data_IF_214226858116
#
_entry.id   IF_214226858116
#
_cell.length_a   1.000
_cell.length_b   1.000
_cell.length_c   1.000
_cell.angle_alpha   90.00
_cell.angle_beta   90.00
_cell.angle_gamma   90.00
#
_symmetry.space_group_name_H-M   'P 1'
#
loop_
_entity.id
_entity.type
_entity.pdbx_description
1 polymer ?
#
# COMPACT_ATOMS: atom_id res chain seq x y z
N UNK A 1 7.69 6.25 -6.37
CA UNK A 1 7.92 5.98 -4.94
C UNK A 1 9.42 6.77 -4.42
N UNK A 2 10.15 7.16 -4.77
CA UNK A 2 11.55 8.07 -4.67
C UNK A 2 10.83 9.17 -4.23
N UNK A 3 9.95 9.75 -5.40
CA UNK A 3 9.57 11.33 -4.86
C UNK A 3 8.70 11.25 -3.43
N UNK A 4 7.95 10.10 -3.59
CA UNK A 4 7.21 9.26 -1.99
C UNK A 4 7.89 9.97 -1.10
N UNK A 5 8.84 9.20 -0.97
CA UNK A 5 10.06 8.86 -0.03
C UNK A 5 10.74 10.25 0.57
N UNK A 6 11.32 11.12 -0.55
CA UNK A 6 11.87 12.73 -0.51
C UNK A 6 10.97 13.21 0.06
N UNK A 7 9.45 13.34 -0.50
CA UNK A 7 8.75 14.42 0.07
C UNK A 7 8.11 14.20 1.29
N UNK A 8 7.92 12.81 1.82
CA UNK A 8 7.69 12.74 3.48
C UNK A 8 9.01 12.93 3.85
N UNK A 9 9.95 12.61 3.82
CA UNK A 9 11.13 12.78 4.87
C UNK A 9 11.38 14.27 5.05
N UNK A 10 10.93 15.35 3.73
CA UNK A 10 11.30 16.63 3.55
C UNK A 10 9.99 17.61 4.72
N UNK A 11 9.02 16.52 4.42
CA UNK A 11 8.00 17.54 5.34
C UNK A 11 7.93 16.94 6.94
N UNK A 12 8.52 15.92 7.10
CA UNK A 12 8.61 14.88 8.09
C UNK A 12 10.31 16.06 9.02
N UNK A 13 10.93 16.47 8.39
CA UNK A 13 12.31 17.41 8.66
C UNK A 13 11.50 18.68 9.30
N UNK A 14 11.14 19.27 7.98
CA UNK A 14 10.71 20.46 8.15
C UNK A 14 9.50 20.55 9.31
N UNK A 15 8.65 19.67 9.57
CA UNK A 15 7.72 19.78 10.70
C UNK A 15 8.22 19.59 12.21
N UNK A 16 9.52 18.86 12.11
CA UNK A 16 10.31 18.64 13.49
C UNK A 16 11.39 19.96 13.81
N UNK A 17 11.94 20.96 12.66
CA UNK A 17 12.84 21.42 12.89
C UNK A 17 11.81 22.90 13.60
N UNK A 18 10.20 22.68 13.31
CA UNK A 18 9.53 23.49 13.75
C UNK A 18 9.11 23.02 15.48
N UNK A 19 9.96 22.29 15.50
CA UNK A 19 9.51 21.73 17.13
C UNK A 19 8.06 21.18 17.26
N UNK A 20 7.19 20.45 15.94
CA UNK A 20 6.30 19.20 15.93
C UNK A 20 6.72 18.12 16.14
N UNK A 21 5.91 16.96 16.73
CA UNK A 21 6.08 15.79 16.38
C UNK A 21 4.77 15.59 15.02
N UNK A 22 5.77 14.86 13.82
CA UNK A 22 5.16 14.75 12.91
C UNK A 22 4.10 13.25 12.83
N UNK A 23 3.41 12.92 12.50
CA UNK A 23 2.44 11.58 12.69
C UNK A 23 2.36 11.03 11.00
N UNK A 24 2.58 10.16 10.48
CA UNK A 24 2.77 9.64 9.24
C UNK A 24 1.80 8.82 9.78
N UNK A 25 0.48 8.83 8.64
CA UNK A 25 -0.52 8.08 8.49
C UNK A 25 -0.64 7.36 7.11
N UNK A 26 -1.01 6.12 7.31
CA UNK A 26 -0.95 5.33 5.98
C UNK A 26 -1.34 4.10 5.98
N UNK A 27 -1.87 3.18 4.51
CA UNK A 27 -1.97 1.91 4.71
C UNK A 27 -1.27 0.76 3.92
N UNK A 28 -0.33 1.84 3.17
CA UNK A 28 0.72 1.26 1.71
C UNK A 28 1.62 0.86 2.30
N UNK A 29 1.88 -0.37 3.00
CA UNK A 29 3.29 -0.76 3.81
C UNK A 29 4.26 -0.84 3.05
N UNK A 30 4.66 -1.00 1.51
CA UNK A 30 6.08 -0.22 1.17
C UNK A 30 6.30 0.92 0.87
N UNK A 31 5.21 1.93 0.94
CA UNK A 31 5.41 2.91 1.26
C UNK A 31 5.49 4.01 2.47
N UNK A 32 5.18 2.87 3.76
CA UNK A 32 5.63 3.40 4.90
C UNK A 32 6.73 2.88 5.47
N UNK A 33 7.53 1.64 5.30
CA UNK A 33 9.09 1.21 4.97
C UNK A 33 9.62 2.09 4.12
N UNK A 34 9.54 2.06 3.09
CA UNK A 34 10.52 3.49 2.21
C UNK A 34 10.49 4.89 3.13
N UNK A 35 10.02 5.04 3.62
CA UNK A 35 10.10 6.74 4.75
C UNK A 35 10.80 5.76 6.15
N UNK A 36 10.14 4.83 6.64
CA UNK A 36 10.66 4.09 8.10
C UNK A 36 12.09 3.37 7.90
N UNK A 37 12.26 2.98 6.79
CA UNK A 37 13.34 1.89 7.09
C UNK A 37 14.12 2.02 5.95
N UNK A 38 14.49 3.47 5.37
CA UNK A 38 15.15 4.12 4.83
C UNK A 38 15.46 2.68 3.06
N UNK A 39 14.23 2.41 2.90
CA UNK A 39 14.63 1.92 1.74
C UNK A 39 15.33 2.51 0.78
N UNK A 40 16.71 1.71 -0.32
CA UNK A 40 17.38 2.56 -1.41
C UNK A 40 16.13 1.70 -2.60
N UNK A 41 16.11 2.49 -3.54
CA UNK A 41 14.75 2.69 -4.58
C UNK A 41 15.84 2.12 -5.83
N UNK A 42 15.99 1.30 -6.43
CA UNK A 42 16.54 0.84 -7.65
C UNK A 42 16.58 2.33 -8.76
N UNK A 43 17.98 2.93 -9.44
CA UNK A 43 17.66 4.09 -9.88
C UNK A 43 17.20 3.75 -11.40
N UNK A 44 16.38 3.11 -11.29
CA UNK A 44 15.50 2.16 -12.31
C UNK A 44 14.12 2.88 -13.16
N UNK A 45 13.28 3.79 -13.42
CA UNK A 45 12.43 3.98 -13.77
C UNK A 45 11.54 2.80 -14.35
N UNK A 46 10.05 2.94 -14.29
CA UNK A 46 9.23 1.82 -15.20
C UNK A 46 10.22 2.16 -16.24
N UNK A 47 9.74 1.58 -17.60
CA UNK A 47 10.20 1.33 -18.97
C UNK A 47 9.27 0.55 -19.51
N UNK A 48 8.43 1.19 -20.18
CA UNK A 48 7.01 0.58 -20.58
C UNK A 48 7.49 -0.14 -22.14
N UNK A 49 8.38 0.07 -22.70
CA UNK A 49 8.96 -0.37 -23.86
C UNK A 49 9.17 -2.08 -24.00
N UNK A 50 10.36 -1.93 -22.64
CA UNK A 50 11.01 -3.14 -22.44
C UNK A 50 10.15 -4.08 -21.49
N UNK A 51 8.89 -3.33 -20.70
CA UNK A 51 7.65 -3.98 -20.18
C UNK A 51 7.37 -4.79 -21.37
N UNK A 52 6.78 -4.26 -22.13
CA UNK A 52 6.01 -4.68 -23.17
C UNK A 52 6.55 -5.99 -24.28
N UNK A 53 8.18 -5.60 -24.54
CA UNK A 53 8.64 -6.57 -25.18
C UNK A 53 8.82 -8.30 -24.03
N UNK A 54 8.44 -8.09 -22.82
CA UNK A 54 8.37 -9.36 -22.08
C UNK A 54 6.94 -10.15 -21.89
N UNK A 55 6.00 -9.02 -22.73
CA UNK A 55 4.16 -9.26 -22.78
C UNK A 55 4.20 -11.11 -23.35
N UNK A 56 4.88 -11.39 -24.35
CA UNK A 56 4.95 -12.68 -24.57
C UNK A 56 5.25 -13.81 -24.08
N UNK A 57 5.99 -13.46 -23.31
CA UNK A 57 7.18 -14.04 -22.55
C UNK A 57 6.73 -15.40 -21.73
N UNK A 58 7.19 -16.74 -22.00
CA UNK A 58 6.06 -17.67 -20.71
C UNK A 58 7.47 -17.87 -19.59
N UNK A 59 8.44 -17.54 -19.83
CA UNK A 59 9.16 -17.77 -18.78
C UNK A 59 10.41 -17.21 -18.34
N UNK A 60 9.72 -16.09 -17.91
CA UNK A 60 10.34 -14.73 -17.05
C UNK A 60 11.60 -15.37 -16.16
N UNK A 61 11.37 -16.57 -15.41
CA UNK A 61 11.86 -17.05 -14.11
C UNK A 61 13.08 -17.62 -14.91
N UNK A 62 13.16 -18.39 -15.94
CA UNK A 62 14.50 -19.01 -16.30
C UNK A 62 15.70 -17.62 -16.84
N UNK A 63 14.84 -16.94 -17.67
CA UNK A 63 15.65 -15.34 -17.92
C UNK A 63 16.30 -14.54 -16.77
N UNK A 64 14.93 -14.59 -15.79
CA UNK A 64 15.71 -14.03 -14.03
C UNK A 64 17.03 -14.76 -13.87
N UNK A 65 17.02 -15.82 -13.77
CA UNK A 65 18.01 -16.52 -13.29
C UNK A 65 19.13 -16.97 -13.96
N UNK A 66 19.09 -16.17 -15.10
CA UNK A 66 20.76 -15.91 -15.96
C UNK A 66 21.57 -15.20 -15.32
N UNK A 67 20.45 -13.92 -15.23
CA UNK A 67 21.32 -12.61 -15.08
C UNK A 67 21.05 -11.85 -13.14
N UNK A 68 20.53 -12.86 -12.88
CA UNK A 68 20.04 -12.45 -11.39
C UNK A 68 19.78 -13.78 -10.27
N UNK A 69 20.89 -14.83 -10.49
CA UNK A 69 20.06 -15.88 -10.04
C UNK A 69 19.65 -16.00 -8.49
N UNK A 70 19.96 -14.81 -7.60
CA UNK A 70 19.74 -15.05 -6.25
C UNK A 70 18.09 -14.25 -6.04
N UNK A 71 17.62 -13.10 -6.75
CA UNK A 71 16.42 -12.83 -7.25
C UNK A 71 15.58 -13.82 -7.80
N UNK A 72 15.86 -14.81 -8.59
CA UNK A 72 14.79 -16.08 -9.05
C UNK A 72 14.75 -16.79 -8.24
N UNK A 73 16.20 -17.01 -6.99
CA UNK A 73 16.03 -18.16 -6.18
C UNK A 73 14.90 -17.78 -4.90
N UNK A 74 14.60 -16.16 -4.70
CA UNK A 74 13.49 -15.86 -3.93
C UNK A 74 12.10 -15.77 -4.37
N UNK A 75 11.97 -15.58 -5.79
CA UNK A 75 10.58 -15.21 -6.50
C UNK A 75 10.09 -16.30 -6.79
N UNK A 76 8.76 -16.12 -6.60
CA UNK A 76 8.17 -17.74 -7.49
C UNK A 76 7.91 -17.29 -8.87
N UNK A 77 8.02 -18.38 -9.44
CA UNK A 77 7.61 -18.38 -11.20
C UNK A 77 6.40 -17.78 -11.55
N UNK A 78 5.41 -17.91 -10.98
CA UNK A 78 4.10 -16.76 -11.10
C UNK A 78 4.00 -15.57 -10.97
N UNK A 79 5.17 -15.03 -9.82
CA UNK A 79 5.31 -13.55 -9.74
C UNK A 79 5.48 -12.71 -10.71
N UNK A 80 4.70 -12.72 -11.98
CA UNK A 80 5.14 -12.05 -12.93
C UNK A 80 5.61 -10.66 -12.86
N UNK A 81 4.78 -9.83 -11.58
CA UNK A 81 5.25 -8.41 -11.65
C UNK A 81 6.52 -8.63 -11.05
N UNK A 82 7.07 -9.16 -10.36
CA UNK A 82 8.39 -9.06 -9.42
C UNK A 82 9.36 -9.52 -10.44
N UNK A 83 8.83 -10.47 -11.28
CA UNK A 83 9.68 -10.90 -12.21
C UNK A 83 10.53 -9.80 -13.37
N UNK A 84 9.43 -9.56 -13.91
CA UNK A 84 9.46 -8.27 -14.57
C UNK A 84 10.37 -6.75 -14.06
N UNK A 85 9.87 -6.93 -12.85
CA UNK A 85 10.49 -5.40 -12.42
C UNK A 85 12.36 -6.05 -11.71
N UNK A 86 12.50 -7.32 -11.60
CA UNK A 86 13.64 -7.67 -11.41
C UNK A 86 14.63 -7.47 -12.61
N UNK A 87 14.21 -7.48 -13.48
CA UNK A 87 14.54 -8.00 -15.25
C UNK A 87 14.52 -6.12 -15.85
N UNK A 88 13.78 -5.13 -15.48
CA UNK A 88 13.79 -4.31 -15.73
C UNK A 88 14.62 -3.15 -15.32
N UNK A 89 14.78 -3.77 -13.88
CA UNK A 89 16.23 -2.91 -12.94
C UNK A 89 17.47 -3.49 -14.21
N UNK A 90 17.72 -4.65 -13.94
CA UNK A 90 19.00 -5.06 -14.88
C UNK A 90 18.87 -4.72 -16.05
N UNK A 91 18.10 -4.62 -16.65
CA UNK A 91 18.05 -3.93 -18.19
C UNK A 91 18.59 -2.72 -17.89
N UNK A 92 17.89 -1.80 -17.11
CA UNK A 92 18.15 -0.15 -16.95
C UNK A 92 19.42 -0.10 -16.84
N UNK A 93 20.88 -1.03 -15.30
CA UNK A 93 21.73 -0.66 -14.60
C UNK A 93 22.59 -1.52 -14.58
N UNK A 94 22.32 -2.86 -15.04
CA UNK A 94 23.68 -3.85 -15.87
C UNK A 94 23.62 -4.64 -14.17
N UNK A 95 22.89 -4.33 -13.17
CA UNK A 95 23.22 -4.99 -12.06
C UNK A 95 21.87 -6.03 -10.98
N UNK A 96 21.99 -6.84 -10.51
CA UNK A 96 21.33 -7.76 -9.76
C UNK A 96 19.89 -6.54 -9.24
N UNK A 97 18.69 -6.78 -8.75
CA UNK A 97 17.99 -6.03 -7.98
C UNK A 97 18.58 -6.24 -6.69
N UNK A 98 18.73 -6.96 -6.30
CA UNK A 98 19.22 -7.39 -4.68
C UNK A 98 20.71 -6.00 -4.17
N UNK A 99 21.69 -6.01 -5.09
CA UNK A 99 22.32 -4.59 -5.20
C UNK A 99 21.75 -3.41 -4.20
N UNK A 100 20.37 -3.17 -4.88
CA UNK A 100 19.54 -2.09 -4.78
C UNK A 100 18.53 -1.99 -2.92
N UNK A 101 18.38 -3.42 -2.99
CA UNK A 101 17.47 -4.26 -1.57
C UNK A 101 18.46 -3.86 -0.85
N UNK A 102 18.60 -2.58 0.26
CA UNK A 102 19.89 -2.40 1.28
C UNK A 102 18.30 -1.77 2.22
N UNK A 103 18.73 -1.22 3.31
CA UNK A 103 17.86 -0.57 4.20
C UNK A 103 19.07 0.46 4.59
N UNK A 104 18.54 1.72 4.74
CA UNK A 104 19.73 2.86 5.75
C UNK A 104 18.99 2.70 6.93
N UNK A 105 19.92 3.34 8.05
CA UNK A 105 19.26 2.89 9.55
C UNK A 105 17.80 4.39 9.54
N UNK A 106 17.11 4.03 9.75
CA UNK A 106 15.91 5.55 10.23
C UNK A 106 16.51 6.48 11.12
N UNK A 107 16.81 7.60 10.66
CA UNK A 107 16.93 8.66 11.33
C UNK A 107 16.23 9.58 12.68
N UNK A 108 15.09 8.81 12.60
CA UNK A 108 14.04 9.40 13.20
C UNK A 108 13.70 7.97 14.61
N UNK A 109 13.25 8.63 15.90
CA UNK A 109 13.14 7.42 17.04
C UNK A 109 11.41 7.50 16.71
N UNK A 110 10.82 6.06 16.33
CA UNK A 110 9.77 5.68 15.88
C UNK A 110 8.59 5.19 16.93
N UNK A 111 7.37 5.66 17.16
CA UNK A 111 6.22 4.99 18.19
C UNK A 111 5.51 4.87 16.67
N UNK A 112 4.95 3.18 16.37
CA UNK A 112 4.65 2.50 15.31
C UNK A 112 2.83 2.01 15.98
N UNK A 113 2.06 2.86 15.43
CA UNK A 113 0.83 1.84 15.54
C UNK A 113 0.01 1.37 14.56
N UNK A 114 -0.70 0.45 14.94
CA UNK A 114 -1.38 -0.77 13.99
C UNK A 114 -2.75 -0.51 14.60
N UNK A 115 -3.98 0.27 13.85
CA UNK A 115 -5.18 0.29 14.32
C UNK A 115 -6.09 -0.58 13.59
N UNK A 116 -6.99 -1.67 13.72
CA UNK A 116 -7.73 -2.41 13.04
C UNK A 116 -8.73 -3.08 14.29
N UNK A 117 -9.37 -3.68 13.71
CA UNK A 117 -10.55 -4.05 14.74
C UNK A 117 -10.39 -5.75 14.28
N UNK A 118 -11.72 -6.25 15.56
CA UNK A 118 -12.42 -7.68 15.39
C UNK A 118 -12.62 -7.76 14.04
N UNK A 119 -12.55 -8.97 13.55
CA UNK A 119 -12.72 -9.27 11.55
C UNK A 119 -14.25 -9.42 11.57
N UNK A 120 -15.08 -9.58 12.24
CA UNK A 120 -16.37 -9.35 12.00
C UNK A 120 -16.68 -7.68 12.13
N UNK A 121 -17.05 -6.94 13.13
CA UNK A 121 -16.56 -6.14 13.10
C UNK A 121 -16.44 -4.90 11.81
N UNK A 122 -14.83 -5.05 11.57
CA UNK A 122 -14.24 -4.71 10.22
C UNK A 122 -14.35 -5.18 8.64
N UNK A 123 -15.32 -6.47 8.52
CA UNK A 123 -15.91 -6.17 7.72
C UNK A 123 -17.21 -5.63 7.44
N UNK A 124 -18.23 -5.63 8.46
CA UNK A 124 -19.25 -4.53 9.02
C UNK A 124 -19.08 -3.46 8.42
N UNK A 125 -17.65 -2.69 9.20
CA UNK A 125 -17.43 -1.07 8.60
C UNK A 125 -17.11 -1.12 7.16
N UNK A 126 -16.52 -1.89 6.28
CA UNK A 126 -15.99 -2.49 4.99
C UNK A 126 -17.70 -2.06 4.31
N UNK A 127 -18.28 -3.22 4.72
CA UNK A 127 -19.74 -2.73 3.56
C UNK A 127 -20.51 -1.92 3.48
N UNK A 128 -20.20 -1.16 5.32
CA UNK A 128 -21.14 -0.07 5.87
C UNK A 128 -20.37 1.48 4.52
N UNK A 129 -19.15 0.77 4.78
CA UNK A 129 -18.47 2.00 4.11
C UNK A 129 -18.77 2.23 2.36
N UNK A 130 -18.36 1.06 1.69
CA UNK A 130 -19.43 0.99 0.47
C UNK A 130 -20.75 1.33 0.14
N UNK A 131 -21.49 1.39 1.11
CA UNK A 131 -22.80 2.12 0.83
C UNK A 131 -22.34 3.36 1.10
N UNK A 132 -22.14 3.95 2.42
CA UNK A 132 -21.99 5.08 2.07
C UNK A 132 -21.02 6.18 1.10
N UNK A 133 -19.99 5.34 0.01
CA UNK A 133 -19.44 6.11 -0.73
C UNK A 133 -20.61 5.92 -1.50
N UNK A 134 -21.13 5.07 -2.21
CA UNK A 134 -22.06 5.38 -3.14
C UNK A 134 -23.20 6.48 -3.00
N UNK A 135 -23.82 6.40 -1.45
CA UNK A 135 -25.10 7.86 -1.20
C UNK A 135 -23.91 9.02 -1.15
N UNK A 136 -22.46 8.92 -1.07
CA UNK A 136 -21.95 10.09 -1.14
C UNK A 136 -21.55 10.02 -3.00
N UNK A 137 -22.11 9.89 -4.05
CA UNK A 137 -22.51 10.13 -5.20
C UNK A 137 -20.86 9.53 -6.25
N UNK A 138 -20.32 8.40 -5.30
CA UNK A 138 -19.30 7.75 -5.97
C UNK A 138 -19.18 6.98 -7.47
N UNK A 139 -20.27 6.77 -7.57
CA UNK A 139 -20.47 6.32 -9.10
C UNK A 139 -20.29 8.03 -10.40
N UNK A 140 -21.05 8.82 -9.43
CA UNK A 140 -20.96 10.19 -10.57
C UNK A 140 -19.07 10.60 -10.55
N UNK A 141 -18.59 10.34 -9.51
CA UNK A 141 -17.45 10.79 -9.62
C UNK A 141 -16.07 10.00 -10.47
N UNK A 142 -16.58 8.42 -10.50
CA UNK A 142 -15.99 7.93 -11.82
C UNK A 142 -16.40 8.24 -12.80
N UNK A 143 -17.64 8.26 -13.26
CA UNK A 143 -18.02 8.57 -14.52
C UNK A 143 -17.56 9.80 -15.29
N UNK A 144 -17.61 11.08 -14.03
CA UNK A 144 -16.65 12.29 -14.34
C UNK A 144 -15.58 12.30 -14.96
N UNK A 145 -14.79 11.75 -13.81
CA UNK A 145 -13.32 11.18 -14.51
C UNK A 145 -13.13 10.63 -15.79
N UNK A 146 -14.19 9.34 -15.69
CA UNK A 146 -13.72 8.79 -17.27
C UNK A 146 -13.77 9.61 -18.38
N UNK A 147 -15.16 10.86 -18.27
CA UNK A 147 -15.44 11.58 -19.28
C UNK A 147 -14.74 12.27 -19.45
N UNK A 148 -13.72 12.79 -18.49
CA UNK A 148 -12.36 13.60 -18.57
C UNK A 148 -11.13 13.62 -19.10
N UNK A 149 -10.95 11.75 -18.76
CA UNK A 149 -9.61 11.47 -18.95
C UNK A 149 -9.57 10.29 -19.71
N UNK A 150 -10.54 9.76 -19.92
CA UNK A 150 -10.86 8.45 -20.59
C UNK A 150 -10.92 7.37 -19.03
N UNK A 151 -11.39 6.19 -19.91
CA UNK A 151 -11.50 4.66 -18.86
C UNK A 151 -10.16 4.20 -19.10
N UNK A 152 -9.26 4.66 -19.74
CA UNK A 152 -7.62 4.38 -19.55
C UNK A 152 -6.79 4.63 -18.25
N UNK A 153 -7.25 5.49 -17.74
CA UNK A 153 -6.71 6.13 -16.49
C UNK A 153 -6.19 5.42 -15.55
N UNK A 154 -5.43 5.29 -15.17
CA UNK A 154 -4.69 4.39 -14.46
C UNK A 154 -5.26 4.39 -12.67
N UNK A 155 -5.97 5.41 -12.42
CA UNK A 155 -6.44 5.38 -11.17
C UNK A 155 -7.92 4.95 -11.56
N UNK A 156 -8.15 4.66 -12.49
CA UNK A 156 -9.69 4.11 -12.67
C UNK A 156 -9.19 2.42 -12.69
N UNK A 157 -8.14 1.79 -12.48
CA UNK A 157 -7.72 0.46 -12.86
C UNK A 157 -7.76 0.40 -11.22
N UNK A 158 -7.78 1.49 -10.18
CA UNK A 158 -7.88 1.02 -8.52
C UNK A 158 -8.67 0.64 -7.75
N UNK A 159 -9.01 0.13 -6.72
CA UNK A 159 -9.59 -0.66 -5.89
C UNK A 159 -10.76 0.22 -5.81
N UNK A 160 -12.09 -0.13 -5.90
CA UNK A 160 -13.55 0.70 -5.75
C UNK A 160 -13.24 1.01 -7.14
N UNK A 161 -12.52 2.08 -7.77
CA UNK A 161 -12.59 2.20 -9.03
C UNK A 161 -13.06 1.03 -10.56
N UNK A 162 -11.89 0.50 -10.23
CA UNK A 162 -12.46 -0.76 -11.44
C UNK A 162 -13.57 -1.34 -11.31
N UNK A 163 -14.63 -1.86 -10.12
CA UNK A 163 -15.66 -2.21 -9.91
C UNK A 163 -16.65 -1.40 -10.37
N UNK A 164 -16.61 -0.12 -9.88
CA UNK A 164 -17.83 0.77 -10.11
C UNK A 164 -17.64 0.96 -12.04
N UNK A 165 -16.41 1.05 -12.48
CA UNK A 165 -16.33 1.42 -13.97
C UNK A 165 -16.39 0.04 -14.61
N UNK A 166 -16.59 -1.03 -14.17
CA UNK A 166 -17.61 -2.23 -14.94
C UNK A 166 -18.59 -1.99 -14.91
N UNK A 167 -19.59 -1.77 -14.06
CA UNK A 167 -21.02 -1.51 -13.49
C UNK A 167 -21.62 -0.13 -14.39
N UNK A 168 -20.36 0.73 -14.77
CA UNK A 168 -20.66 2.19 -15.50
C UNK A 168 -20.62 1.62 -16.80
N UNK A 169 -19.73 0.98 -17.33
CA UNK A 169 -19.95 0.17 -18.66
C UNK A 169 -20.67 -0.84 -19.14
N UNK A 170 -21.37 -1.29 -18.27
CA UNK A 170 -22.43 -2.25 -18.19
C UNK A 170 -21.79 -3.62 -18.13
N UNK A 171 -20.68 -3.58 -17.57
CA UNK A 171 -19.95 -5.28 -17.74
C UNK A 171 -20.27 -5.91 -16.88
N UNK A 172 -20.92 -5.29 -15.25
CA UNK A 172 -21.51 -6.20 -14.08
C UNK A 172 -23.01 -5.15 -13.82
N UNK A 173 -23.65 -5.96 -13.40
CA UNK A 173 -25.19 -5.68 -12.71
C UNK A 173 -24.33 -4.50 -11.45
N UNK A 174 -25.25 -3.93 -10.54
CA UNK A 174 -24.93 -2.98 -9.61
C UNK A 174 -24.56 -3.66 -8.32
N UNK A 175 -25.21 -4.50 -7.98
CA UNK A 175 -25.08 -5.19 -6.85
C UNK A 175 -23.83 -6.64 -6.66
N UNK A 176 -23.58 -6.74 -7.97
CA UNK A 176 -22.13 -7.50 -7.92
C UNK A 176 -20.95 -6.67 -8.23
N UNK A 177 -21.21 -5.45 -8.79
CA UNK A 177 -19.98 -4.49 -8.33
C UNK A 177 -20.02 -3.81 -7.08
N UNK A 178 -20.81 -4.14 -6.40
CA UNK A 178 -21.02 -3.73 -5.13
C UNK A 178 -20.46 -4.66 -4.38
N UNK A 179 -20.94 -6.13 -4.32
CA UNK A 179 -20.37 -7.49 -3.68
C UNK A 179 -18.73 -7.15 -3.93
N UNK A 180 -18.37 -7.09 -5.15
CA UNK A 180 -16.79 -7.22 -5.39
C UNK A 180 -16.31 -6.45 -4.84
N UNK A 181 -16.73 -5.03 -4.75
CA UNK A 181 -15.84 -3.77 -4.49
C UNK A 181 -16.00 -3.83 -3.04
N UNK A 182 -16.65 -4.64 -2.04
CA UNK A 182 -16.64 -4.90 -0.64
C UNK A 182 -15.75 -6.21 -0.40
N UNK A 183 -15.82 -7.24 -1.11
CA UNK A 183 -14.43 -8.28 -1.20
C UNK A 183 -13.32 -7.94 -1.28
N UNK A 184 -13.34 -7.20 -2.74
CA UNK A 184 -11.77 -7.34 -2.66
C UNK A 184 -11.18 -5.73 -1.55
N UNK A 185 -11.86 -5.13 -1.06
CA UNK A 185 -11.67 -4.40 0.36
C UNK A 185 -11.21 -5.02 1.37
N UNK A 186 -11.91 -6.06 1.51
CA UNK A 186 -12.00 -6.72 2.64
C UNK A 186 -10.49 -8.10 2.26
N UNK A 187 -10.15 -8.21 0.99
CA UNK A 187 -8.92 -8.52 0.75
C UNK A 187 -7.73 -8.01 0.44
N UNK A 188 -8.53 -6.76 0.44
CA UNK A 188 -7.00 -5.69 0.74
C UNK A 188 -6.68 -5.27 2.25
N UNK A 189 -7.43 -5.38 2.88
CA UNK A 189 -7.97 -5.45 4.54
C UNK A 189 -6.66 -6.66 5.17
N UNK A 190 -6.70 -7.67 4.90
CA UNK A 190 -6.02 -8.91 4.86
C UNK A 190 -4.71 -8.75 4.80
N UNK A 191 -4.48 -8.08 3.33
CA UNK A 191 -3.05 -7.99 3.15
C UNK A 191 -1.94 -7.24 3.55
N UNK A 192 -2.94 -6.24 4.09
CA UNK A 192 -2.44 -4.90 5.43
C UNK A 192 -1.82 -5.25 6.58
N UNK A 193 -2.91 -6.15 6.73
CA UNK A 193 -2.72 -6.66 8.11
C UNK A 193 -1.85 -8.13 8.20
N UNK A 194 -1.79 -8.79 7.06
CA UNK A 194 -0.46 -9.60 6.65
C UNK A 194 1.13 -8.98 6.69
N UNK A 195 1.12 -7.89 5.80
CA UNK A 195 2.23 -7.02 5.62
C UNK A 195 2.28 -6.12 7.41
N UNK A 196 1.74 -5.56 8.02
CA UNK A 196 2.19 -4.71 9.46
C UNK A 196 2.40 -5.93 10.40
N UNK A 197 2.06 -7.46 10.83
CA UNK A 197 2.13 -8.03 11.40
C UNK A 197 3.26 -8.70 11.67
N UNK A 198 4.23 -8.50 10.78
CA UNK A 198 5.38 -8.99 10.59
C UNK A 198 6.67 -7.97 11.16
N UNK A 199 5.98 -6.77 11.53
CA UNK A 199 6.67 -5.52 11.88
C UNK A 199 6.34 -6.30 13.53
N UNK A 200 7.49 -6.21 14.49
CA UNK A 200 7.39 -6.19 15.06
C UNK A 200 7.60 -4.87 16.08
N UNK A 201 7.85 -3.78 15.70
CA UNK A 201 7.71 -2.35 16.64
C UNK A 201 6.10 -2.03 16.50
N UNK A 202 4.88 -2.48 15.74
CA UNK A 202 3.79 -2.29 15.46
C UNK A 202 2.78 -2.58 16.80
N UNK A 203 2.68 -1.25 17.53
CA UNK A 203 1.61 -1.39 18.98
C UNK A 203 0.40 -1.84 18.10
N UNK A 204 -0.29 -2.82 18.79
CA UNK A 204 -1.55 -3.12 17.62
C UNK A 204 -2.79 -2.54 18.78
N UNK A 205 -3.52 -1.62 18.33
CA UNK A 205 -4.44 -0.80 19.01
C UNK A 205 -5.98 -1.44 18.53
N UNK A 206 -6.78 -2.66 19.15
CA UNK A 206 -7.73 -3.45 18.07
C UNK A 206 -8.97 -2.89 18.91
N UNK A 207 -9.80 -2.46 18.40
CA UNK A 207 -11.17 -2.30 18.14
C UNK A 207 -12.20 -3.67 18.60
N UNK A 208 -12.06 -3.92 19.75
CA UNK A 208 -13.33 -4.97 19.80
C UNK A 208 -14.93 -5.05 19.62
N UNK A 209 -14.74 -3.87 19.93
CA UNK A 209 -16.62 -3.43 20.03
C UNK A 209 -16.73 -2.25 19.43
N UNK A 210 -18.17 -1.60 18.72
CA UNK A 210 -18.56 -0.56 18.27
C UNK A 210 -18.79 0.38 19.53
N UNK A 211 -18.89 1.85 19.68
CA UNK A 211 -19.04 2.74 20.47
C UNK A 211 -18.15 3.70 20.86
N UNK A 212 -18.18 4.75 21.98
CA UNK A 212 -17.53 5.78 22.55
C UNK A 212 -16.47 4.70 23.37
N UNK A 213 -17.33 4.55 24.26
CA UNK A 213 -16.16 3.67 25.33
C UNK A 213 -15.14 2.76 24.48
N UNK A 214 -15.33 1.83 23.68
CA UNK A 214 -14.11 1.52 23.15
C UNK A 214 -13.23 2.43 22.66
N UNK A 215 -13.89 3.63 21.96
CA UNK A 215 -12.74 4.72 21.50
C UNK A 215 -12.14 5.35 22.76
N UNK A 216 -12.66 5.42 23.54
CA UNK A 216 -11.74 6.22 25.26
C UNK A 216 -10.68 4.97 25.50
N UNK A 217 -10.99 4.37 25.33
CA UNK A 217 -10.18 2.80 26.05
C UNK A 217 -8.61 2.46 24.68
N UNK A 218 -9.17 2.91 23.47
CA UNK A 218 -8.21 2.95 22.80
C UNK A 218 -7.18 4.17 22.88
N UNK A 219 -7.95 5.72 23.12
CA UNK A 219 -7.26 6.81 23.15
C UNK A 219 -6.36 6.46 24.57
N UNK A 220 -6.61 5.80 25.47
CA UNK A 220 -6.39 6.28 26.61
C UNK A 220 -5.09 4.86 26.33
N UNK A 221 -5.12 3.84 25.65
CA UNK A 221 -3.99 2.73 25.74
C UNK A 221 -2.91 3.55 24.48
N UNK A 222 -3.52 4.78 23.73
CA UNK A 222 -2.51 5.12 23.00
C UNK A 222 -1.51 6.01 23.57
N UNK A 223 -2.34 7.19 25.21
CA UNK A 223 -1.72 7.91 25.08
C UNK A 223 -0.47 7.42 26.40
N UNK A 224 -0.96 6.40 26.97
CA UNK A 224 0.03 5.73 27.78
C UNK A 224 1.63 5.62 27.40
N UNK A 225 0.76 4.90 26.06
CA UNK A 225 2.51 4.53 25.14
C UNK A 225 3.30 5.34 24.54
N UNK A 226 2.20 6.91 23.89
CA UNK A 226 3.22 8.02 23.78
C UNK A 226 3.77 8.34 24.84
N UNK A 227 3.10 8.88 26.65
CA UNK A 227 3.54 8.86 27.58
C UNK A 227 4.93 8.75 27.58
N UNK A 228 4.71 6.97 28.04
CA UNK A 228 6.06 6.62 28.25
C UNK A 228 7.27 6.43 26.76
N UNK A 229 6.61 6.51 25.66
CA UNK A 229 8.09 6.92 24.65
C UNK A 229 8.31 8.29 24.44
N UNK A 230 7.89 9.25 24.93
CA UNK A 230 8.50 10.91 25.12
C UNK A 230 9.39 10.65 26.81
N UNK A 231 8.99 10.35 27.64
CA UNK A 231 9.79 9.93 28.59
C UNK A 231 11.15 9.16 28.65
N UNK A 232 11.39 7.86 27.94
CA UNK A 232 12.22 7.41 27.59
C UNK A 232 13.51 7.89 26.51
N UNK A 233 13.57 9.38 27.03
CA UNK A 233 14.91 9.78 26.03
C UNK A 233 15.92 9.32 25.75
#
# INVERSE_FOLDING_TARGET
MVDFQQAARAAIDARRAQGYLPILVGGTGLYVRAVLDGLTIPPAPPDAAFRASLEGETDLHARLAEVDPEAAGRLHPNDRVRLVRALEVFHATGRPIGEFQHTTPCPYRLLVFGVTAARPLLYERIDARVMRMLDAGFPREVQALADRFGWELPLLGTLGYVEMGAFLRGELGRDEAIALMAQHTRNYAKRQLTWFRADRRVHWLIRETAGAAEEDRLLAQADALVRRWVLTR
#
